data_IF_315173670661
#
_entry.id   IF_315173670661
#
_cell.length_a   1.000
_cell.length_b   1.000
_cell.length_c   1.000
_cell.angle_alpha   90.00
_cell.angle_beta   90.00
_cell.angle_gamma   90.00
#
_symmetry.space_group_name_H-M   'P 1'
#
loop_
_entity.id
_entity.type
_entity.pdbx_description
1 polymer ?
#
# COMPACT_ATOMS: atom_id res chain seq x y z
N UNK A 1 -11.03 -32.70 -53.95
CA UNK A 1 -11.80 -31.34 -54.38
C UNK A 1 -13.06 -31.54 -53.21
N UNK A 2 -13.65 -32.48 -53.54
CA UNK A 2 -15.19 -32.59 -53.13
C UNK A 2 -14.66 -32.92 -51.28
N UNK A 3 -13.82 -33.72 -50.77
CA UNK A 3 -13.83 -34.62 -49.50
C UNK A 3 -13.04 -33.09 -48.67
N UNK A 4 -12.49 -32.40 -49.16
CA UNK A 4 -11.95 -31.00 -47.95
C UNK A 4 -13.05 -30.00 -48.18
N UNK A 5 -14.07 -29.40 -48.68
CA UNK A 5 -14.76 -28.31 -48.60
C UNK A 5 -16.18 -29.99 -47.48
N UNK A 6 -16.01 -30.70 -47.67
CA UNK A 6 -17.22 -31.72 -46.95
C UNK A 6 -16.83 -31.44 -44.90
N UNK A 7 -15.18 -31.42 -44.92
CA UNK A 7 -14.50 -31.57 -43.67
C UNK A 7 -14.70 -30.24 -42.94
N UNK A 8 -14.50 -28.90 -43.67
CA UNK A 8 -14.80 -27.70 -43.49
C UNK A 8 -15.76 -27.03 -42.64
N UNK A 9 -17.08 -27.54 -43.78
CA UNK A 9 -18.53 -27.41 -43.36
C UNK A 9 -18.52 -28.35 -41.81
N UNK A 10 -18.16 -29.01 -41.80
CA UNK A 10 -18.11 -30.19 -40.63
C UNK A 10 -17.79 -29.35 -39.24
N UNK A 11 -16.31 -28.25 -39.31
CA UNK A 11 -15.47 -27.69 -38.50
C UNK A 11 -16.87 -26.70 -38.28
N UNK A 12 -16.97 -25.63 -39.33
CA UNK A 12 -17.78 -24.77 -39.10
C UNK A 12 -19.17 -25.13 -37.98
N UNK A 13 -19.85 -25.99 -38.76
CA UNK A 13 -20.84 -26.41 -37.84
C UNK A 13 -20.94 -26.74 -35.83
N UNK A 14 -19.27 -27.44 -35.58
CA UNK A 14 -18.84 -27.65 -33.96
C UNK A 14 -19.21 -26.28 -33.33
N UNK A 15 -18.17 -25.00 -34.01
CA UNK A 15 -18.06 -23.54 -33.77
C UNK A 15 -19.81 -23.17 -33.36
N UNK A 16 -20.35 -23.49 -34.24
CA UNK A 16 -21.66 -22.79 -33.87
C UNK A 16 -22.73 -23.80 -32.94
N UNK A 17 -22.18 -24.62 -32.09
CA UNK A 17 -22.95 -25.25 -31.12
C UNK A 17 -22.23 -24.98 -29.67
N UNK A 18 -21.41 -23.36 -29.51
CA UNK A 18 -20.74 -23.13 -28.33
C UNK A 18 -22.19 -21.90 -27.96
N UNK A 19 -23.15 -22.47 -27.54
CA UNK A 19 -24.00 -21.69 -26.70
C UNK A 19 -23.43 -21.17 -25.62
N UNK A 20 -22.55 -20.53 -25.33
CA UNK A 20 -22.67 -20.06 -23.85
C UNK A 20 -23.93 -19.74 -23.24
N UNK A 21 -24.77 -21.11 -22.39
CA UNK A 21 -25.62 -20.67 -21.09
C UNK A 21 -24.99 -19.47 -20.63
N UNK A 22 -25.99 -18.29 -20.69
CA UNK A 22 -25.74 -17.07 -19.72
C UNK A 22 -25.71 -18.17 -18.54
N UNK A 23 -24.24 -17.86 -17.25
CA UNK A 23 -24.08 -18.57 -16.16
C UNK A 23 -25.22 -18.29 -15.79
N UNK A 24 -26.56 -18.68 -15.03
CA UNK A 24 -27.72 -17.53 -14.17
C UNK A 24 -26.40 -17.36 -13.25
N UNK A 25 -26.68 -15.94 -12.52
CA UNK A 25 -26.03 -15.22 -12.01
C UNK A 25 -26.27 -15.83 -11.09
N UNK A 26 -25.31 -16.70 -10.05
CA UNK A 26 -25.02 -17.12 -8.85
C UNK A 26 -25.84 -16.28 -7.57
N UNK A 27 -25.74 -14.87 -7.82
CA UNK A 27 -25.88 -14.19 -6.33
C UNK A 27 -27.68 -13.56 -6.79
N UNK A 28 -28.06 -13.79 -5.64
CA UNK A 28 -29.45 -13.32 -5.26
C UNK A 28 -29.05 -11.95 -4.94
N UNK A 29 -31.10 -11.67 -5.84
CA UNK A 29 -31.26 -10.32 -6.45
C UNK A 29 -31.60 -9.87 -4.51
N UNK A 30 -30.77 -9.08 -3.88
CA UNK A 30 -30.89 -8.83 -2.68
C UNK A 30 -32.12 -7.85 -2.09
N UNK A 31 -32.63 -6.96 -3.34
CA UNK A 31 -33.66 -6.51 -2.85
C UNK A 31 -35.03 -7.17 -2.58
N UNK A 32 -35.08 -8.26 -3.16
CA UNK A 32 -35.95 -9.50 -2.52
C UNK A 32 -35.73 -10.03 -1.00
N UNK A 33 -34.12 -9.67 -0.47
CA UNK A 33 -34.11 -10.42 0.56
C UNK A 33 -33.95 -9.58 1.88
N UNK A 34 -34.34 -7.77 1.30
CA UNK A 34 -34.39 -6.75 2.58
C UNK A 34 -35.13 -6.73 3.99
N UNK A 35 -36.12 -7.81 3.86
CA UNK A 35 -36.97 -7.94 4.94
C UNK A 35 -36.46 -8.77 5.75
N UNK A 36 -35.52 -9.43 5.46
CA UNK A 36 -34.46 -10.47 6.17
C UNK A 36 -32.82 -9.93 6.18
N UNK A 37 -32.71 -9.36 5.31
CA UNK A 37 -31.01 -9.21 5.72
C UNK A 37 -30.83 -7.80 5.13
N UNK A 38 -29.97 -6.92 6.24
CA UNK A 38 -29.77 -5.44 6.25
C UNK A 38 -28.32 -5.64 5.59
N UNK A 39 -27.64 -6.64 5.91
CA UNK A 39 -25.85 -6.20 5.33
C UNK A 39 -25.46 -7.64 4.88
N UNK A 40 -24.41 -7.81 4.22
CA UNK A 40 -23.41 -8.99 4.10
C UNK A 40 -22.02 -9.03 3.51
N UNK A 41 -21.28 -9.53 3.55
CA UNK A 41 -20.00 -9.43 2.83
C UNK A 41 -19.68 -9.20 2.01
N UNK A 42 -19.36 -8.42 0.92
CA UNK A 42 -19.35 -8.52 -0.58
C UNK A 42 -18.56 -8.03 -1.37
N UNK A 43 -18.06 -8.04 -2.42
CA UNK A 43 -16.90 -7.21 -3.05
C UNK A 43 -15.83 -8.10 -2.80
N UNK A 44 -14.49 -7.02 -2.05
CA UNK A 44 -13.45 -7.49 -2.61
C UNK A 44 -12.87 -7.51 -0.82
N UNK A 45 -13.14 -8.59 -0.26
CA UNK A 45 -12.39 -8.82 1.07
C UNK A 45 -10.44 -9.04 1.64
N UNK A 46 -10.67 -8.98 2.59
CA UNK A 46 -9.34 -9.52 3.29
C UNK A 46 -9.48 -10.68 2.99
N UNK A 47 -8.30 -11.58 3.37
CA UNK A 47 -8.00 -12.74 3.15
C UNK A 47 -8.42 -13.32 4.50
N UNK A 48 -7.88 -12.56 5.90
CA UNK A 48 -8.38 -12.94 7.17
C UNK A 48 -9.73 -12.56 7.32
N UNK A 49 -10.75 -12.21 6.54
CA UNK A 49 -12.09 -11.65 6.92
C UNK A 49 -13.10 -12.54 7.59
N UNK A 50 -13.78 -12.62 8.72
CA UNK A 50 -14.65 -13.46 8.66
C UNK A 50 -15.96 -13.06 7.40
N UNK A 51 -16.88 -14.16 7.15
CA UNK A 51 -18.01 -14.13 6.16
C UNK A 51 -19.00 -13.28 6.94
N UNK A 52 -19.51 -12.53 6.95
CA UNK A 52 -20.31 -11.85 7.79
C UNK A 52 -22.11 -11.71 7.30
N UNK A 53 -23.39 -11.90 7.74
CA UNK A 53 -24.57 -11.64 7.55
C UNK A 53 -24.95 -10.72 8.99
N UNK A 54 -25.82 -9.63 8.46
CA UNK A 54 -26.79 -8.73 9.18
C UNK A 54 -28.08 -9.31 9.36
N UNK A 55 -28.86 -9.95 9.90
CA UNK A 55 -30.31 -10.03 9.96
C UNK A 55 -30.80 -8.63 10.10
N UNK A 56 -32.14 -9.13 9.45
CA UNK A 56 -32.79 -8.06 9.81
C UNK A 56 -34.26 -8.12 11.18
N UNK A 57 -33.87 -9.11 12.03
CA UNK A 57 -34.30 -9.88 12.62
C UNK A 57 -33.46 -9.99 14.35
N UNK A 58 -33.94 -9.87 15.47
CA UNK A 58 -33.06 -10.40 16.20
C UNK A 58 -33.46 -11.73 16.74
N UNK A 59 -32.27 -12.60 17.07
CA UNK A 59 -32.30 -14.14 17.62
C UNK A 59 -32.17 -13.59 19.33
N UNK A 60 -32.92 -13.34 19.88
CA UNK A 60 -32.77 -13.12 21.76
C UNK A 60 -32.09 -14.31 21.72
N UNK A 61 -32.39 -15.52 21.74
CA UNK A 61 -31.58 -16.48 22.77
C UNK A 61 -30.04 -16.86 21.88
N UNK A 62 -29.63 -15.54 21.06
CA UNK A 62 -27.80 -15.73 20.23
C UNK A 62 -27.37 -14.86 21.40
N UNK A 63 -25.79 -15.29 22.14
CA UNK A 63 -25.24 -14.66 22.68
C UNK A 63 -24.04 -14.39 22.08
N UNK A 64 -23.37 -13.26 22.33
CA UNK A 64 -21.81 -12.77 21.69
C UNK A 64 -20.67 -14.29 21.56
N UNK A 65 -20.44 -14.38 20.31
CA UNK A 65 -19.39 -15.29 20.20
C UNK A 65 -19.80 -17.15 20.49
N UNK A 66 -21.31 -17.36 20.65
CA UNK A 66 -22.13 -18.65 20.71
C UNK A 66 -21.83 -19.14 19.27
N UNK A 67 -21.66 -20.44 18.85
CA UNK A 67 -21.03 -21.47 18.38
C UNK A 67 -22.10 -21.60 17.65
N UNK A 68 -23.12 -21.77 16.36
CA UNK A 68 -23.68 -22.05 15.48
C UNK A 68 -24.00 -23.57 14.74
N UNK A 69 -25.20 -23.93 14.34
CA UNK A 69 -25.28 -24.81 13.42
C UNK A 69 -24.25 -24.40 12.07
N UNK A 70 -23.80 -25.62 11.68
CA UNK A 70 -22.70 -25.49 10.80
C UNK A 70 -22.76 -25.28 9.41
N UNK A 71 -24.36 -25.83 8.99
CA UNK A 71 -24.97 -26.06 8.28
C UNK A 71 -26.22 -24.62 8.10
N UNK A 72 -25.49 -23.87 8.90
CA UNK A 72 -25.94 -22.17 8.22
C UNK A 72 -25.20 -21.63 6.83
N UNK A 73 -24.48 -21.87 6.55
CA UNK A 73 -23.97 -21.54 5.59
C UNK A 73 -22.63 -22.92 5.12
N UNK A 74 -22.92 -22.87 3.12
CA UNK A 74 -22.38 -22.94 2.26
C UNK A 74 -21.36 -22.32 1.76
N UNK A 75 -20.13 -22.88 1.63
CA UNK A 75 -19.49 -22.26 0.89
C UNK A 75 -18.59 -22.89 -0.03
N UNK A 76 -18.30 -22.11 -1.70
CA UNK A 76 -17.57 -23.41 -2.64
C UNK A 76 -16.54 -22.01 -3.12
N UNK A 77 -15.30 -22.58 -3.27
CA UNK A 77 -14.89 -23.48 -2.81
C UNK A 77 -14.71 -24.01 -1.14
N UNK A 78 -15.23 -25.16 -0.61
CA UNK A 78 -15.47 -25.32 0.60
C UNK A 78 -13.90 -24.99 1.55
N UNK A 79 -14.42 -24.44 2.65
CA UNK A 79 -13.24 -23.83 3.63
C UNK A 79 -14.23 -24.22 4.85
N UNK A 80 -12.73 -24.80 5.95
CA UNK A 80 -13.31 -25.20 7.33
C UNK A 80 -13.37 -24.32 8.39
N UNK A 81 -14.29 -24.08 8.72
CA UNK A 81 -14.40 -22.54 10.09
C UNK A 81 -15.69 -23.40 10.63
N UNK A 82 -16.24 -22.00 11.24
CA UNK A 82 -17.10 -21.92 12.38
C UNK A 82 -18.12 -21.29 12.19
N UNK A 83 -19.47 -21.39 12.20
CA UNK A 83 -20.54 -20.23 12.27
C UNK A 83 -20.43 -20.09 13.79
N UNK A 84 -20.93 -18.75 13.55
CA UNK A 84 -20.73 -18.16 15.51
C UNK A 84 -22.19 -16.45 14.85
N UNK A 85 -22.58 -16.69 16.42
CA UNK A 85 -23.68 -15.35 16.36
C UNK A 85 -22.08 -14.09 16.89
N UNK A 86 -22.36 -13.52 16.10
CA UNK A 86 -21.43 -11.85 16.82
C UNK A 86 -22.41 -11.13 18.14
N UNK A 87 -23.61 -11.12 17.32
CA UNK A 87 -24.30 -10.18 18.08
C UNK A 87 -26.12 -11.61 18.14
N UNK A 88 -27.13 -10.44 18.81
CA UNK A 88 -28.61 -10.90 18.44
C UNK A 88 -28.82 -11.15 16.90
N UNK A 89 -28.28 -10.54 15.73
CA UNK A 89 -28.75 -10.10 14.70
C UNK A 89 -27.71 -10.38 13.38
N UNK A 90 -26.32 -10.71 14.16
CA UNK A 90 -25.04 -11.10 13.20
C UNK A 90 -24.44 -12.48 12.72
N UNK A 91 -24.53 -12.98 12.28
CA UNK A 91 -23.84 -14.18 11.74
C UNK A 91 -22.46 -13.92 11.44
N UNK A 92 -21.51 -15.09 11.48
CA UNK A 92 -20.21 -15.14 10.55
C UNK A 92 -19.44 -16.59 10.79
N UNK A 93 -19.45 -16.95 9.34
CA UNK A 93 -18.69 -17.75 9.05
C UNK A 93 -17.48 -17.33 9.24
N UNK A 94 -16.54 -17.96 10.31
CA UNK A 94 -15.09 -17.55 10.86
C UNK A 94 -14.22 -18.63 10.03
N UNK A 95 -13.33 -18.50 9.13
CA UNK A 95 -12.34 -18.96 8.89
C UNK A 95 -11.59 -20.17 9.65
N UNK A 96 -11.08 -21.13 9.66
CA UNK A 96 -10.14 -21.82 10.52
C UNK A 96 -8.92 -21.41 10.24
N UNK A 97 -8.66 -21.46 8.82
CA UNK A 97 -7.38 -20.65 8.41
C UNK A 97 -7.84 -20.04 7.42
N UNK A 98 -6.46 -18.69 7.21
CA UNK A 98 -6.80 -17.43 6.03
C UNK A 98 -7.37 -18.07 4.93
N UNK A 99 -8.52 -17.70 3.83
CA UNK A 99 -8.96 -17.85 2.91
C UNK A 99 -7.88 -17.99 1.93
N UNK A 100 -7.68 -18.51 0.54
CA UNK A 100 -6.74 -18.52 -0.12
C UNK A 100 -6.88 -17.10 -1.41
N UNK A 101 -5.48 -15.96 -1.48
CA UNK A 101 -5.84 -15.12 -1.84
C UNK A 101 -6.27 -15.22 -3.48
N UNK A 102 -6.86 -14.04 -3.62
CA UNK A 102 -7.13 -13.80 -5.18
C UNK A 102 -8.22 -14.78 -5.54
N UNK A 103 -8.72 -15.27 -4.82
CA UNK A 103 -9.71 -16.28 -5.08
C UNK A 103 -11.09 -16.31 -5.03
N UNK A 104 -12.49 -16.26 -5.76
CA UNK A 104 -13.75 -16.32 -5.34
C UNK A 104 -14.02 -17.44 -5.07
N UNK A 105 -15.14 -17.02 -3.70
CA UNK A 105 -16.12 -17.97 -2.92
C UNK A 105 -17.50 -17.45 -3.13
N UNK A 106 -18.03 -19.01 -3.45
CA UNK A 106 -20.08 -18.61 -3.85
C UNK A 106 -20.47 -19.14 -2.15
N UNK A 107 -21.15 -18.34 -1.61
CA UNK A 107 -21.80 -18.30 -0.11
C UNK A 107 -23.42 -18.38 -0.23
N UNK A 108 -23.70 -19.41 0.30
CA UNK A 108 -25.19 -19.73 0.22
C UNK A 108 -25.41 -19.47 1.63
N UNK A 109 -26.31 -18.88 2.44
CA UNK A 109 -26.75 -19.12 3.66
C UNK A 109 -28.42 -18.98 3.89
N UNK A 110 -28.12 -20.16 4.47
CA UNK A 110 -29.62 -20.58 4.30
C UNK A 110 -30.32 -20.16 5.43
N UNK A 111 -31.39 -19.41 5.10
CA UNK A 111 -32.19 -18.17 5.75
C UNK A 111 -33.16 -18.94 6.02
N UNK A 112 -33.84 -20.01 5.51
CA UNK A 112 -34.60 -20.88 6.26
C UNK A 112 -34.57 -21.68 7.55
N UNK A 113 -33.36 -22.02 7.26
CA UNK A 113 -32.99 -22.35 9.37
C UNK A 113 -33.17 -21.68 10.23
N UNK A 114 -32.94 -20.06 9.57
CA UNK A 114 -33.03 -18.71 11.21
C UNK A 114 -34.22 -18.29 10.92
N UNK A 115 -35.23 -18.20 9.88
CA UNK A 115 -36.94 -17.89 9.96
C UNK A 115 -37.68 -18.19 9.08
N UNK A 116 -38.97 -18.36 9.18
CA UNK A 116 -39.91 -18.80 8.20
C UNK A 116 -39.72 -18.03 7.21
N UNK A 117 -39.54 -18.17 5.86
CA UNK A 117 -39.26 -17.43 4.45
C UNK A 117 -40.13 -18.33 3.24
N UNK A 118 -40.37 -17.60 2.24
CA UNK A 118 -41.07 -17.83 1.21
C UNK A 118 -40.24 -19.12 0.17
N UNK A 119 -40.70 -20.10 -0.13
CA UNK A 119 -40.14 -20.84 -0.55
C UNK A 119 -38.75 -20.49 -1.77
N UNK A 120 -39.25 -19.24 -2.38
CA UNK A 120 -38.22 -18.55 -3.23
C UNK A 120 -36.76 -17.99 -2.67
N UNK A 121 -37.26 -17.99 -1.43
CA UNK A 121 -35.59 -17.33 -0.51
C UNK A 121 -35.65 -17.73 0.90
N UNK A 122 -35.23 -19.17 0.58
CA UNK A 122 -34.79 -20.00 1.17
C UNK A 122 -33.45 -20.07 1.28
N UNK A 123 -32.51 -19.51 0.50
CA UNK A 123 -31.21 -19.80 0.08
C UNK A 123 -30.61 -17.93 -0.92
N UNK A 124 -29.86 -17.15 0.52
CA UNK A 124 -29.22 -16.31 0.06
C UNK A 124 -27.96 -16.62 -0.37
N UNK A 125 -27.82 -16.23 -2.33
CA UNK A 125 -26.11 -16.58 -2.41
C UNK A 125 -25.83 -15.32 -2.68
N UNK A 126 -24.60 -15.40 -2.12
CA UNK A 126 -23.64 -13.92 -2.39
C UNK A 126 -22.75 -14.47 -2.82
N UNK A 127 -21.41 -13.61 -3.81
CA UNK A 127 -19.81 -13.71 -4.09
C UNK A 127 -19.24 -12.65 -3.29
N UNK A 128 -18.40 -13.37 -2.60
CA UNK A 128 -16.70 -12.70 -1.81
C UNK A 128 -15.54 -13.14 -2.86
N UNK A 129 -15.12 -12.03 -3.56
CA UNK A 129 -13.21 -12.47 -3.39
C UNK A 129 -12.11 -11.37 -2.84
N UNK A 130 -11.35 -12.87 -2.65
CA UNK A 130 -10.54 -11.93 -1.68
C UNK A 130 -9.42 -11.28 -2.15
N UNK A 131 -8.82 -10.36 -1.69
CA UNK A 131 -7.83 -9.51 -2.08
C UNK A 131 -6.35 -10.04 -2.48
N UNK A 132 -6.02 -10.32 -3.58
CA UNK A 132 -4.50 -10.48 -3.94
C UNK A 132 -3.41 -9.95 -3.19
N UNK A 133 -2.69 -10.38 -2.62
CA UNK A 133 -1.99 -9.88 -1.40
C UNK A 133 -0.79 -9.30 -3.15
N UNK A 134 -0.28 -8.04 -2.40
CA UNK A 134 0.90 -7.42 -2.95
C UNK A 134 1.50 -6.88 -1.90
N UNK A 135 2.47 -6.03 -2.13
CA UNK A 135 3.02 -4.74 -1.25
C UNK A 135 3.94 -4.03 -2.49
N UNK A 136 4.41 -2.77 -1.98
CA UNK A 136 5.51 -1.69 -2.22
C UNK A 136 6.10 -1.61 -1.24
N UNK A 137 7.15 -0.92 -1.67
CA UNK A 137 8.42 -0.55 -1.02
C UNK A 137 8.74 1.04 -1.00
N UNK A 138 8.60 1.60 -0.27
CA UNK A 138 9.25 3.21 -0.40
C UNK A 138 10.01 3.45 0.67
N UNK A 139 11.13 4.70 0.75
CA UNK A 139 11.76 4.93 1.07
C UNK A 139 11.49 6.52 1.00
N UNK A 140 12.41 7.39 1.91
CA UNK A 140 12.20 8.97 2.12
C UNK A 140 13.94 8.97 1.36
N UNK A 141 14.07 10.24 1.68
CA UNK A 141 15.52 10.62 1.39
C UNK A 141 16.16 10.43 2.28
N UNK A 142 17.79 10.07 1.59
CA UNK A 142 19.33 9.85 2.50
C UNK A 142 19.58 11.00 3.50
N UNK A 143 19.03 10.23 4.72
CA UNK A 143 19.30 11.41 5.60
C UNK A 143 21.05 11.09 6.45
N UNK A 144 21.67 12.06 7.23
CA UNK A 144 22.81 12.06 7.87
C UNK A 144 22.81 12.22 9.16
N UNK A 145 23.01 11.44 10.02
CA UNK A 145 23.40 11.81 11.49
C UNK A 145 24.85 11.97 11.73
N UNK A 146 26.06 11.90 11.00
CA UNK A 146 26.69 11.93 11.27
C UNK A 146 28.06 12.13 9.94
N UNK A 147 28.96 12.75 9.93
CA UNK A 147 30.38 12.86 8.71
C UNK A 147 30.37 11.11 8.12
N UNK A 148 30.37 10.42 8.77
CA UNK A 148 30.56 8.89 8.83
C UNK A 148 29.30 8.12 8.26
N UNK A 149 28.20 8.08 8.75
CA UNK A 149 26.75 7.28 8.58
C UNK A 149 25.65 8.07 8.07
N UNK A 150 24.99 7.42 7.61
CA UNK A 150 23.78 7.88 7.37
C UNK A 150 22.40 6.75 7.52
N UNK A 151 21.26 7.32 6.95
CA UNK A 151 20.05 6.32 7.37
C UNK A 151 18.98 6.83 5.99
N UNK A 152 18.32 5.94 5.50
CA UNK A 152 17.18 5.80 5.21
C UNK A 152 16.14 5.22 5.96
N UNK A 153 14.87 5.94 6.26
CA UNK A 153 13.12 5.33 6.06
C UNK A 153 12.78 5.16 5.42
N UNK A 154 12.07 3.88 5.74
CA UNK A 154 11.33 3.69 4.76
C UNK A 154 9.79 3.00 5.18
N UNK A 155 9.15 2.40 4.43
CA UNK A 155 7.86 2.15 4.79
C UNK A 155 7.26 0.37 3.56
N UNK A 156 7.30 -0.51 4.23
CA UNK A 156 6.12 -1.79 3.25
C UNK A 156 4.71 -1.12 3.53
N UNK A 157 3.77 -1.21 2.46
CA UNK A 157 3.01 -1.27 2.52
C UNK A 157 2.22 -2.52 1.46
N UNK A 158 1.20 -3.13 2.03
CA UNK A 158 0.53 -4.35 1.68
C UNK A 158 -0.94 -4.19 1.12
N UNK A 159 -1.16 -4.82 0.19
CA UNK A 159 -2.29 -4.95 -0.22
C UNK A 159 -3.57 -5.22 0.67
N UNK A 160 -3.40 -6.79 1.88
CA UNK A 160 -4.15 -7.01 2.61
C UNK A 160 -3.36 -7.61 3.81
N UNK A 161 -3.61 -7.94 4.81
CA UNK A 161 -3.37 -7.72 6.10
C UNK A 161 -2.07 -8.85 6.26
N UNK A 162 -0.68 -8.48 6.37
CA UNK A 162 0.77 -9.03 6.23
C UNK A 162 0.74 -9.55 7.67
N UNK A 163 2.06 -10.48 8.29
CA UNK A 163 2.19 -10.55 9.42
C UNK A 163 3.57 -10.03 9.71
N UNK A 164 4.14 -9.47 10.74
CA UNK A 164 5.13 -8.74 10.91
C UNK A 164 6.53 -9.70 10.63
N UNK A 165 6.33 -10.79 11.05
CA UNK A 165 7.89 -11.50 10.84
C UNK A 165 7.87 -11.91 8.88
N UNK A 166 7.20 -12.01 8.32
CA UNK A 166 6.86 -12.00 7.17
C UNK A 166 7.33 -10.55 6.25
N UNK A 167 6.79 -9.43 6.27
CA UNK A 167 6.94 -8.49 6.31
C UNK A 167 8.78 -8.37 6.23
N UNK A 168 9.48 -8.33 7.45
CA UNK A 168 10.85 -8.34 7.87
C UNK A 168 11.61 -9.31 6.29
N UNK A 169 11.15 -10.08 6.29
CA UNK A 169 12.05 -10.98 5.09
C UNK A 169 11.42 -10.39 3.79
N UNK A 170 10.56 -9.80 3.12
CA UNK A 170 10.38 -9.18 2.11
C UNK A 170 11.75 -8.90 1.40
N UNK A 171 12.37 -7.82 1.94
CA UNK A 171 13.33 -6.74 2.09
C UNK A 171 14.85 -7.35 2.17
N UNK A 172 15.77 -6.54 1.64
CA UNK A 172 17.23 -7.13 1.91
C UNK A 172 17.59 -5.55 1.22
N UNK A 173 19.17 -4.94 2.48
CA UNK A 173 19.72 -4.04 2.13
C UNK A 173 21.19 -4.63 2.02
N UNK A 174 22.12 -4.19 0.42
CA UNK A 174 23.25 -4.51 0.62
C UNK A 174 23.96 -3.19 0.00
N UNK A 175 25.52 -2.96 0.98
CA UNK A 175 26.02 -1.50 0.78
C UNK A 175 27.62 -2.65 -0.15
N UNK A 176 27.90 -2.16 -1.31
CA UNK A 176 29.26 -3.36 -2.07
C UNK A 176 29.63 -4.23 -1.30
N UNK A 177 28.41 -5.47 -1.73
CA UNK A 177 28.16 -6.94 -1.00
C UNK A 177 28.13 -7.33 0.60
N UNK A 178 28.11 -6.64 0.82
CA UNK A 178 27.64 -6.50 2.51
C UNK A 178 26.35 -6.28 3.37
N UNK A 179 25.51 -7.20 3.77
CA UNK A 179 24.65 -6.82 4.00
C UNK A 179 24.38 -5.69 5.14
N UNK A 180 23.47 -4.34 4.87
CA UNK A 180 23.17 -3.46 5.71
C UNK A 180 21.96 -3.98 7.09
N UNK A 181 21.99 -3.81 7.90
CA UNK A 181 20.69 -3.77 9.34
C UNK A 181 19.84 -3.55 8.67
N UNK A 182 18.52 -3.61 8.65
CA UNK A 182 17.14 -2.97 8.79
C UNK A 182 16.77 -3.26 10.09
N UNK A 183 16.32 -1.77 10.44
CA UNK A 183 15.38 -2.24 11.71
C UNK A 183 13.95 -2.07 12.03
N UNK A 184 13.31 -2.81 11.94
CA UNK A 184 11.73 -2.72 11.78
C UNK A 184 11.24 -1.93 13.19
N UNK A 185 10.10 -0.96 12.95
CA UNK A 185 9.35 0.09 14.39
C UNK A 185 8.07 -1.16 14.53
N UNK A 186 8.57 -1.61 15.28
CA UNK A 186 6.97 -2.63 15.73
C UNK A 186 6.12 -1.50 16.09
N UNK A 187 6.07 -0.59 17.09
CA UNK A 187 5.13 0.45 17.50
C UNK A 187 4.75 1.35 16.21
N UNK A 188 5.46 1.77 15.11
CA UNK A 188 4.62 2.46 14.17
C UNK A 188 4.17 1.64 13.10
N UNK A 189 4.18 0.57 12.98
CA UNK A 189 3.76 -0.79 12.08
C UNK A 189 2.34 -1.16 12.35
N UNK A 190 1.22 -1.26 11.30
CA UNK A 190 -0.13 -2.32 11.52
C UNK A 190 -0.08 -3.25 10.77
N UNK A 191 -1.01 -3.90 10.37
CA UNK A 191 -0.54 -4.95 9.76
C UNK A 191 -0.97 -4.60 8.18
N UNK A 192 -0.86 -3.04 7.48
CA UNK A 192 -0.51 -3.07 6.31
C UNK A 192 0.36 -2.35 6.04
N UNK A 193 1.19 -1.84 7.02
CA UNK A 193 2.11 -0.85 6.72
C UNK A 193 3.32 -1.03 7.98
N UNK A 194 4.51 -1.63 7.61
CA UNK A 194 5.69 -1.52 8.27
C UNK A 194 7.06 -0.67 8.22
N UNK A 195 6.99 -0.02 9.13
CA UNK A 195 7.83 1.21 9.03
C UNK A 195 9.62 0.65 9.41
N UNK A 196 10.33 1.06 8.93
CA UNK A 196 11.85 0.12 8.75
C UNK A 196 12.63 2.00 8.70
N UNK A 197 13.97 1.29 9.16
CA UNK A 197 14.84 1.88 8.99
C UNK A 197 15.72 1.14 8.90
N UNK A 198 16.52 1.50 7.19
CA UNK A 198 18.10 1.59 7.38
C UNK A 198 19.29 2.40 7.68
N UNK A 199 19.75 1.53 8.72
CA UNK A 199 20.63 2.17 9.79
C UNK A 199 22.14 2.05 9.62
N UNK A 200 22.99 2.88 9.71
CA UNK A 200 24.38 2.68 9.69
C UNK A 200 24.83 3.06 8.46
N UNK A 201 24.31 3.36 7.85
CA UNK A 201 24.65 3.10 6.18
C UNK A 201 26.01 3.78 5.98
N UNK A 202 27.07 3.45 5.72
CA UNK A 202 28.69 3.93 5.89
C UNK A 202 28.93 4.62 4.90
N UNK A 203 29.31 5.88 5.15
CA UNK A 203 30.29 6.62 3.92
C UNK A 203 31.66 6.49 3.63
N UNK A 204 31.49 5.73 2.49
CA UNK A 204 32.99 5.72 2.21
C UNK A 204 34.33 7.00 1.95
N UNK A 205 35.29 7.14 1.51
CA UNK A 205 36.06 8.09 0.92
C UNK A 205 35.17 8.53 -0.52
N UNK A 206 34.89 8.18 -1.31
CA UNK A 206 34.16 8.01 -2.59
C UNK A 206 32.99 7.64 -2.47
N UNK A 207 32.44 8.01 -3.83
CA UNK A 207 30.93 8.04 -3.97
C UNK A 207 30.62 6.47 -3.86
N UNK A 208 29.53 6.07 -3.01
CA UNK A 208 29.33 4.17 -3.21
C UNK A 208 27.65 4.32 -3.16
N UNK A 209 27.44 2.44 -3.42
CA UNK A 209 25.56 2.58 -3.28
C UNK A 209 25.30 2.09 -2.46
N UNK A 210 24.42 1.74 -2.29
CA UNK A 210 23.18 0.82 -1.33
C UNK A 210 22.32 0.62 -2.87
N UNK A 211 22.47 -1.25 -2.62
CA UNK A 211 20.74 -1.65 -2.83
C UNK A 211 19.69 -2.14 -1.69
N UNK A 212 18.88 -1.75 -2.07
CA UNK A 212 17.53 -2.77 -1.46
C UNK A 212 17.21 -3.43 -2.66
N UNK A 213 16.58 -4.04 -1.92
CA UNK A 213 15.90 -5.31 -2.61
C UNK A 213 15.00 -5.95 -1.87
N UNK A 214 13.55 -6.44 -2.88
CA UNK A 214 12.60 -6.48 -2.30
C UNK A 214 12.05 -8.51 -3.10
N UNK A 215 11.43 -9.07 -2.29
CA UNK A 215 11.36 -10.14 -2.91
C UNK A 215 10.12 -11.46 -2.22
N UNK A 216 9.14 -11.23 -2.63
CA UNK A 216 7.89 -11.54 -1.98
C UNK A 216 7.70 -13.21 -2.57
N UNK A 217 7.99 -13.47 -3.38
CA UNK A 217 7.88 -15.04 -4.06
C UNK A 217 7.76 -15.90 -3.42
N UNK A 218 9.11 -16.36 -1.78
CA UNK A 218 9.06 -17.18 -0.76
C UNK A 218 7.61 -17.03 -0.42
N UNK A 219 6.65 -16.04 -0.45
CA UNK A 219 5.37 -16.05 0.57
C UNK A 219 4.63 -15.81 -0.22
N UNK A 220 4.31 -16.72 -1.34
CA UNK A 220 3.08 -16.43 -2.63
C UNK A 220 2.88 -14.92 -3.11
N UNK A 221 3.77 -14.07 -2.76
CA UNK A 221 3.77 -12.67 -3.46
C UNK A 221 3.85 -12.78 -4.53
N UNK A 222 3.55 -12.08 -5.67
CA UNK A 222 3.75 -12.50 -6.94
C UNK A 222 4.48 -10.59 -7.42
N UNK A 223 5.74 -10.39 -6.50
CA UNK A 223 5.83 -8.73 -6.32
C UNK A 223 7.52 -9.24 -6.00
N UNK A 224 8.28 -8.51 -7.01
CA UNK A 224 10.07 -8.29 -7.53
C UNK A 224 10.51 -7.26 -7.14
N UNK A 225 11.74 -7.20 -6.79
CA UNK A 225 12.16 -5.57 -7.08
C UNK A 225 13.59 -5.29 -6.53
N UNK A 226 14.03 -4.02 -7.27
CA UNK A 226 14.82 -3.19 -6.53
C UNK A 226 15.69 -1.61 -7.08
N UNK A 227 16.25 -1.21 -6.00
CA UNK A 227 16.05 0.31 -5.47
C UNK A 227 17.78 0.49 -5.24
N UNK A 228 17.97 1.67 -6.06
CA UNK A 228 19.97 1.86 -5.69
C UNK A 228 19.88 3.37 -5.34
N UNK A 229 20.76 3.42 -4.21
CA UNK A 229 20.60 5.10 -3.70
C UNK A 229 22.16 5.33 -3.88
N UNK A 230 22.19 6.63 -4.70
CA UNK A 230 23.56 6.74 -4.04
C UNK A 230 24.38 7.25 -3.19
N UNK A 231 25.19 6.85 -2.17
CA UNK A 231 26.14 7.18 -1.22
C UNK A 231 26.56 8.66 -1.78
N UNK A 232 26.93 10.07 -1.11
CA UNK A 232 28.16 10.32 -1.24
C UNK A 232 28.94 10.26 -0.24
N UNK A 233 30.67 10.42 -1.00
CA UNK A 233 31.63 10.18 -0.34
C UNK A 233 31.48 11.17 0.43
N UNK A 234 33.40 11.20 1.48
CA UNK A 234 32.65 12.04 2.58
C UNK A 234 33.29 13.31 2.63
N UNK A 235 34.18 13.28 1.16
CA UNK A 235 34.68 15.13 0.59
C UNK A 235 33.53 15.38 -0.47
N UNK A 236 32.14 14.59 -0.34
CA UNK A 236 31.44 15.13 -1.78
C UNK A 236 30.14 16.04 -1.57
N UNK A 237 30.34 16.97 -0.18
CA UNK A 237 29.24 17.71 -0.01
C UNK A 237 28.41 18.56 -1.32
N UNK A 238 27.02 17.94 -1.42
CA UNK A 238 26.28 17.90 -2.34
C UNK A 238 24.77 18.25 -1.78
N UNK A 239 23.86 18.04 -2.93
CA UNK A 239 22.40 18.49 -2.93
C UNK A 239 21.98 16.68 -3.27
N UNK A 240 21.52 15.86 -2.30
CA UNK A 240 20.92 14.75 -2.69
C UNK A 240 19.51 14.89 -3.40
N UNK A 241 18.91 15.35 -2.41
CA UNK A 241 17.67 15.91 -3.64
C UNK A 241 16.61 17.13 -3.21
N UNK A 242 15.62 17.39 -3.92
CA UNK A 242 14.92 18.39 -4.28
C UNK A 242 13.59 18.15 -4.17
N UNK A 243 13.04 18.53 -3.38
CA UNK A 243 11.16 18.16 -3.17
C UNK A 243 10.45 19.22 -2.70
N UNK A 244 9.12 19.34 -3.12
CA UNK A 244 7.74 20.03 -2.43
C UNK A 244 7.27 19.04 -1.20
N UNK A 245 7.23 19.54 -0.20
CA UNK A 245 6.27 19.04 0.76
C UNK A 245 4.71 19.63 0.26
N UNK A 246 3.89 18.93 0.10
CA UNK A 246 2.84 18.64 -0.08
C UNK A 246 1.39 19.61 0.71
N UNK A 247 2.02 19.21 2.31
CA UNK A 247 0.96 19.86 3.46
C UNK A 247 0.63 21.30 2.89
N UNK A 248 -0.46 21.58 3.97
CA UNK A 248 -0.83 22.95 3.75
C UNK A 248 -0.23 24.19 3.84
N UNK A 249 1.05 24.33 3.70
CA UNK A 249 1.83 25.32 3.14
C UNK A 249 3.05 24.82 1.92
N UNK A 250 3.30 24.93 0.48
CA UNK A 250 4.11 24.01 -0.08
C UNK A 250 5.38 25.06 0.30
N UNK A 251 6.24 24.15 1.11
CA UNK A 251 7.85 24.16 1.40
C UNK A 251 8.79 23.45 0.31
N UNK A 252 9.92 23.67 -0.43
CA UNK A 252 11.02 23.36 -0.56
C UNK A 252 11.70 22.63 0.36
N UNK A 253 11.90 21.24 0.20
CA UNK A 253 13.15 20.83 0.91
C UNK A 253 14.20 20.47 0.11
N UNK A 254 15.09 21.03 0.38
CA UNK A 254 16.79 20.78 -0.32
C UNK A 254 17.18 20.00 0.35
N UNK A 255 17.61 18.72 0.35
CA UNK A 255 18.18 17.35 1.39
C UNK A 255 19.80 17.35 0.76
N UNK A 256 20.79 17.60 1.70
CA UNK A 256 22.47 17.70 1.64
C UNK A 256 22.70 16.37 2.10
N UNK A 257 23.64 16.17 1.59
CA UNK A 257 24.32 15.24 1.75
C UNK A 257 25.39 14.97 3.49
N UNK A 258 25.51 16.12 4.05
CA UNK A 258 26.03 16.71 5.23
C UNK A 258 25.14 17.43 5.92
N UNK A 259 24.61 17.51 7.53
CA UNK A 259 24.60 18.55 7.74
C UNK A 259 24.87 19.80 7.40
N UNK A 260 23.95 21.10 7.43
CA UNK A 260 24.59 22.08 7.25
C UNK A 260 24.78 23.14 8.39
N UNK A 261 25.74 24.13 8.01
CA UNK A 261 25.97 25.07 8.63
C UNK A 261 25.09 26.08 8.72
N UNK A 262 24.50 25.69 10.48
CA UNK A 262 23.26 26.48 10.71
C UNK A 262 23.35 27.95 10.74
N UNK A 263 24.42 28.97 11.22
CA UNK A 263 24.56 30.56 11.04
C UNK A 263 24.90 30.49 9.50
N UNK A 264 25.15 29.86 8.54
CA UNK A 264 24.90 30.16 7.25
C UNK A 264 23.77 31.35 6.70
N UNK A 265 24.03 32.21 6.12
CA UNK A 265 23.00 32.88 5.58
C UNK A 265 23.06 32.19 4.03
N UNK A 266 21.63 32.00 3.55
CA UNK A 266 21.41 31.48 2.79
C UNK A 266 20.63 32.51 1.35
N UNK A 267 20.31 33.63 1.75
CA UNK A 267 20.22 34.54 1.00
C UNK A 267 20.87 34.74 -0.48
N UNK A 268 20.48 34.58 -1.61
CA UNK A 268 21.13 34.15 -2.83
C UNK A 268 21.65 33.49 -3.37
N UNK A 269 21.72 32.13 -2.47
CA UNK A 269 22.55 31.51 -2.75
C UNK A 269 21.35 30.31 -3.39
N UNK A 270 20.68 30.38 -3.00
CA UNK A 270 19.13 29.89 -3.55
C UNK A 270 18.41 30.49 -4.41
N UNK A 271 17.99 29.71 -5.38
CA UNK A 271 16.97 30.44 -6.07
C UNK A 271 15.90 29.99 -6.82
N UNK A 272 14.78 29.71 -7.11
CA UNK A 272 13.32 29.52 -7.41
C UNK A 272 12.75 30.34 -8.67
N UNK A 273 12.62 30.05 -10.07
CA UNK A 273 12.26 30.87 -11.13
C UNK A 273 10.72 31.60 -10.31
N UNK A 274 10.49 32.42 -10.79
CA UNK A 274 9.16 33.18 -10.41
C UNK A 274 8.96 33.13 -8.99
N UNK A 275 9.71 32.91 -7.85
CA UNK A 275 9.62 33.24 -6.60
C UNK A 275 10.64 34.58 -6.05
N UNK A 276 10.30 35.17 -5.27
CA UNK A 276 10.82 36.10 -4.67
C UNK A 276 11.01 35.99 -2.89
N UNK A 277 11.61 37.05 -2.54
CA UNK A 277 11.77 36.91 -0.66
C UNK A 277 11.49 35.36 -0.32
N UNK A 278 12.73 34.90 -0.37
CA UNK A 278 12.45 33.28 0.26
C UNK A 278 13.19 33.54 1.36
N UNK A 279 12.37 32.88 2.64
CA UNK A 279 12.91 32.49 3.45
C UNK A 279 13.50 31.19 4.11
N UNK A 280 14.53 30.91 4.57
CA UNK A 280 15.32 29.44 5.08
C UNK A 280 15.19 29.22 6.74
N UNK A 281 15.10 28.00 7.00
CA UNK A 281 14.84 27.30 8.03
C UNK A 281 15.65 25.74 7.62
N UNK A 282 16.77 25.51 8.48
CA UNK A 282 17.86 24.56 8.74
C UNK A 282 17.22 23.21 9.52
N UNK A 283 16.90 22.21 9.17
CA UNK A 283 16.95 21.15 9.99
C UNK A 283 18.34 19.83 9.85
N UNK A 284 19.44 19.99 10.41
CA UNK A 284 20.37 18.53 9.92
C UNK A 284 20.87 19.26 8.78
N UNK A 285 20.59 18.19 7.86
CA UNK A 285 21.10 18.23 6.32
C UNK A 285 20.29 18.91 5.76
N UNK A 286 18.79 19.00 5.89
CA UNK A 286 17.80 19.95 5.49
C UNK A 286 17.48 21.44 5.46
N UNK A 287 17.75 21.94 4.03
CA UNK A 287 17.09 23.12 3.91
C UNK A 287 15.78 23.51 3.55
N UNK A 288 15.00 23.90 4.10
CA UNK A 288 13.81 24.40 3.81
C UNK A 288 13.27 25.56 3.18
N UNK A 289 12.88 25.70 2.52
CA UNK A 289 12.80 27.09 1.48
C UNK A 289 10.93 27.40 1.59
N UNK A 290 10.68 28.31 2.66
CA UNK A 290 9.42 28.92 2.16
C UNK A 290 9.06 30.29 1.36
N UNK A 291 8.31 30.26 0.49
CA UNK A 291 7.31 31.29 -0.03
C UNK A 291 6.80 32.13 0.46
N UNK A 292 6.29 33.35 -0.15
CA UNK A 292 5.53 34.03 0.47
C UNK A 292 4.06 33.60 -0.56
N UNK A 293 4.13 33.11 -1.53
CA UNK A 293 3.08 33.16 -2.44
C UNK A 293 2.76 31.41 -3.18
N UNK A 294 1.74 30.94 -3.52
CA UNK A 294 1.96 29.30 -3.48
C UNK A 294 2.51 29.58 -4.84
N UNK A 295 3.42 28.64 -5.23
CA UNK A 295 3.95 28.48 -6.84
C UNK A 295 3.31 27.28 -7.55
N UNK A 296 3.02 27.52 -8.94
CA UNK A 296 2.57 26.73 -9.49
C UNK A 296 3.33 25.88 -10.83
N UNK A 297 3.38 25.05 -11.22
CA UNK A 297 3.84 24.06 -12.21
C UNK A 297 4.97 23.52 -12.39
N UNK A 298 6.15 23.19 -12.98
CA UNK A 298 7.88 22.94 -13.04
C UNK A 298 8.63 24.22 -13.09
N UNK A 299 9.19 24.70 -12.08
CA UNK A 299 10.17 26.09 -11.84
C UNK A 299 11.27 25.27 -11.84
N UNK A 300 12.32 25.94 -11.96
CA UNK A 300 13.48 25.71 -11.97
C UNK A 300 14.32 25.98 -10.70
N UNK A 301 14.88 25.68 -9.80
CA UNK A 301 15.55 25.83 -8.61
C UNK A 301 16.94 25.39 -8.77
N UNK A 302 17.59 26.62 -8.43
CA UNK A 302 19.22 26.62 -8.29
C UNK A 302 19.54 27.06 -7.24
N UNK A 303 20.75 26.40 -6.92
CA UNK A 303 21.38 26.56 -5.53
C UNK A 303 22.80 26.81 -5.95
N UNK A 304 23.55 27.63 -5.64
CA UNK A 304 24.81 27.86 -5.87
C UNK A 304 26.31 27.46 -4.73
N UNK A 305 27.41 27.29 -5.22
CA UNK A 305 28.42 26.59 -4.54
C UNK A 305 28.47 27.66 -3.80
N UNK A 306 28.84 27.21 -2.57
CA UNK A 306 29.70 28.18 -1.06
C UNK A 306 28.74 27.55 -0.04
N UNK A 307 26.97 27.29 -0.47
CA UNK A 307 26.74 26.44 0.94
C UNK A 307 27.74 25.72 1.34
N UNK A 308 27.73 25.65 2.76
CA UNK A 308 28.76 25.16 4.00
C UNK A 308 27.74 23.97 4.57
N UNK A 309 28.69 22.91 5.01
CA UNK A 309 28.40 21.99 5.46
C UNK A 309 28.63 22.35 7.46
N UNK A 310 28.29 21.92 8.32
CA UNK A 310 28.54 21.88 10.02
C UNK A 310 30.04 21.86 9.99
N UNK A 311 30.50 20.56 9.27
CA UNK A 311 32.31 20.50 9.57
C UNK A 311 33.00 21.17 8.28
N UNK A 312 32.34 22.64 7.56
CA UNK A 312 32.90 23.78 6.68
C UNK A 312 33.20 23.15 5.64
N UNK A 313 32.85 22.15 4.94
CA UNK A 313 32.97 21.83 3.20
C UNK A 313 32.09 22.98 2.54
N UNK A 314 32.47 23.14 1.94
CA UNK A 314 31.67 24.07 0.64
C UNK A 314 31.13 22.89 -0.26
N UNK A 315 29.97 23.20 -1.34
CA UNK A 315 29.62 22.53 -2.18
C UNK A 315 30.75 23.27 -3.06
N UNK A 316 31.35 22.04 -4.26
CA UNK A 316 32.14 22.47 -4.97
C UNK A 316 31.31 22.59 -6.58
N UNK A 317 29.75 22.57 -7.12
CA UNK A 317 29.76 22.93 -7.76
C UNK A 317 27.79 23.14 -7.69
N UNK A 318 27.25 24.35 -8.38
CA UNK A 318 26.00 24.37 -9.05
C UNK A 318 24.98 23.72 -8.93
N UNK A 319 24.04 23.39 -8.27
CA UNK A 319 22.93 22.43 -8.74
C UNK A 319 21.72 23.12 -9.24
N UNK A 320 21.21 22.68 -10.03
CA UNK A 320 20.00 23.00 -11.17
C UNK A 320 19.22 21.91 -11.59
N UNK A 321 17.88 21.83 -10.66
CA UNK A 321 16.91 20.98 -11.06
C UNK A 321 15.56 21.62 -11.44
N UNK A 322 14.78 21.26 -12.13
CA UNK A 322 12.90 21.20 -12.33
C UNK A 322 12.21 20.46 -11.23
N UNK A 323 11.40 21.64 -10.81
CA UNK A 323 10.96 20.87 -9.27
C UNK A 323 9.29 20.95 -9.92
N UNK A 324 8.15 20.55 -9.42
CA UNK A 324 7.14 20.61 -9.58
C UNK A 324 6.23 20.86 -8.57
N UNK A 325 5.60 22.16 -8.53
CA UNK A 325 4.75 22.79 -7.61
C UNK A 325 3.11 22.70 -7.62
N UNK A 326 2.77 21.21 -7.48
CA UNK A 326 1.38 21.23 -7.71
C UNK A 326 1.02 22.56 -6.56
N UNK A 327 -0.73 22.70 -7.03
CA UNK A 327 -1.46 23.04 -5.83
C UNK A 327 -2.29 22.15 -5.19
N UNK A 328 -2.30 22.40 -3.73
CA UNK A 328 -2.86 21.57 -3.02
C UNK A 328 -4.40 21.72 -3.41
N UNK A 329 -5.13 20.33 -4.04
CA UNK A 329 -6.25 20.38 -4.30
C UNK A 329 -7.11 19.89 -2.63
N UNK A 330 -8.35 20.79 -2.61
CA UNK A 330 -9.04 20.39 -1.54
C UNK A 330 -9.63 18.85 -2.10
N UNK A 331 -9.13 17.94 -0.59
CA UNK A 331 -9.01 16.18 -1.04
C UNK A 331 -9.74 15.75 0.51
N UNK A 332 -10.68 14.92 0.20
CA UNK A 332 -10.83 13.89 1.62
C UNK A 332 -10.41 12.89 1.33
N UNK A 333 -9.91 13.09 2.34
CA UNK A 333 -9.11 11.38 2.96
C UNK A 333 -9.69 10.80 4.59
N UNK A 334 -10.75 9.44 3.61
CA UNK A 334 -11.19 8.50 5.28
C UNK A 334 -9.62 8.05 5.86
N UNK A 335 -9.99 8.50 6.74
CA UNK A 335 -9.10 7.88 7.84
C UNK A 335 -9.54 6.79 8.85
N UNK A 336 -10.33 5.90 8.37
CA UNK A 336 -10.67 4.98 8.33
C UNK A 336 -11.34 4.11 7.47
N UNK A 337 -11.30 3.09 7.07
CA UNK A 337 -11.82 2.47 6.22
C UNK A 337 -12.39 1.55 7.42
N UNK A 338 -13.65 1.39 7.67
CA UNK A 338 -14.14 0.63 8.93
C UNK A 338 -15.54 -0.33 8.19
N UNK A 339 -15.38 -1.48 7.99
CA UNK A 339 -16.32 -2.51 7.75
C UNK A 339 -17.81 -2.02 9.05
N UNK A 340 -18.82 -1.40 8.47
CA UNK A 340 -19.71 -1.31 9.40
C UNK A 340 -20.65 -2.48 9.71
#
# INVERSE_FOLDING_TARGET
>A
MKTTRFLQLIFVLIVALSCSKSAKDFNSDFSLFKAYILNFSSGLVSANSDIRVVLAFDKKEWTANEELDENLFTISPSVDGKVVALSNNTIAFIPEKKLDQNKEYQVTLHLSELTNVPSKLKDFNFTIKTIKQDFMVTTNDLQSYSKDYQYLNGVITSSDDLDFETAKKLISVNQEDKAVKIKFVKELSNKKEYKFVIDSIKRQVEDSKIKISWDGTPFDIDQKGEMLYDIPGKSNFKIVSAEVEKDNNQVLLLNFSDPLNRDQDFSGLVQVESALNLRFATAGNLLKVFFNEPLKGELLVEVFQGIESEDGFKMKQNFSEKVTFEQVKPGVRFIKSGTI
#
